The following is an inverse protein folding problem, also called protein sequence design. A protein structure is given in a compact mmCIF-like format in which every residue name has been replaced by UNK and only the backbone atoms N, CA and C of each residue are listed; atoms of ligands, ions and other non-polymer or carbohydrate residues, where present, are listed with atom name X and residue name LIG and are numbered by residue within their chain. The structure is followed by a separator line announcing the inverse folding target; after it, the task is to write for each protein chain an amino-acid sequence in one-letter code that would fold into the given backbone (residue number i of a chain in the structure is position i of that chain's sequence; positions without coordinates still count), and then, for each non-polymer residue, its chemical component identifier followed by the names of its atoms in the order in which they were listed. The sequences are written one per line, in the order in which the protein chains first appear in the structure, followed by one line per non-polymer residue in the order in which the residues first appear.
data_IF_010780972049
#
_entry.id   IF_010780972049
#
_cell.length_a   1.000
_cell.length_b   1.000
_cell.length_c   1.000
_cell.angle_alpha   90.00
_cell.angle_beta   90.00
_cell.angle_gamma   90.00
#
_symmetry.space_group_name_H-M   'P 1'
#
loop_
_entity.id
_entity.type
_entity.pdbx_description
1 polymer ?
#
# COMPACT_ATOMS: atom_id res chain seq x y z
N UNK A 1 -53.34 36.42 76.98
CA UNK A 1 -52.19 35.63 76.03
C UNK A 1 -52.29 36.45 74.23
N UNK A 2 -52.07 37.08 73.94
CA UNK A 2 -51.94 37.94 72.38
C UNK A 2 -50.57 38.10 72.13
N UNK A 3 -49.75 37.04 71.39
CA UNK A 3 -48.69 37.68 70.81
C UNK A 3 -48.62 38.46 69.36
N UNK A 4 -48.28 39.70 69.69
CA UNK A 4 -47.76 40.59 68.47
C UNK A 4 -46.54 39.88 67.73
N UNK A 5 -46.83 39.76 66.69
CA UNK A 5 -45.80 39.47 65.46
C UNK A 5 -45.32 40.86 65.28
N UNK A 6 -43.87 40.87 64.23
CA UNK A 6 -43.02 42.02 64.62
C UNK A 6 -43.05 42.54 62.88
N UNK A 7 -43.16 43.59 63.37
CA UNK A 7 -43.14 44.60 61.65
C UNK A 7 -41.49 44.40 61.06
N UNK A 8 -41.91 43.71 59.81
CA UNK A 8 -41.05 43.70 58.76
C UNK A 8 -40.49 44.92 58.76
N UNK A 9 -39.15 45.11 58.53
CA UNK A 9 -37.97 46.68 58.46
C UNK A 9 -37.81 45.88 56.70
N UNK A 10 -37.89 47.05 55.99
CA UNK A 10 -38.12 47.02 54.55
C UNK A 10 -36.84 47.70 54.62
N UNK A 11 -35.68 47.22 54.91
CA UNK A 11 -34.09 47.85 54.62
C UNK A 11 -33.06 46.71 54.16
N UNK A 12 -33.80 45.27 53.97
CA UNK A 12 -32.93 44.55 53.68
C UNK A 12 -32.43 44.28 52.01
N UNK A 13 -33.17 44.64 51.22
CA UNK A 13 -32.32 44.45 49.54
C UNK A 13 -31.80 46.06 48.99
N UNK A 14 -30.30 45.48 49.67
CA UNK A 14 -29.46 46.23 49.26
C UNK A 14 -29.34 46.23 47.49
N UNK A 15 -29.57 47.11 46.86
CA UNK A 15 -29.31 47.79 45.57
C UNK A 15 -28.25 46.95 44.62
N UNK A 16 -26.98 46.37 45.70
CA UNK A 16 -26.27 45.83 44.96
C UNK A 16 -26.35 44.42 44.40
N UNK A 17 -27.22 43.63 44.91
CA UNK A 17 -27.76 42.42 43.68
C UNK A 17 -28.17 42.72 42.35
N UNK A 18 -28.62 43.74 42.29
CA UNK A 18 -29.18 44.07 40.60
C UNK A 18 -28.10 44.57 40.14
N UNK A 19 -27.13 44.77 40.36
CA UNK A 19 -25.77 45.16 39.59
C UNK A 19 -24.87 44.17 38.85
N UNK A 20 -25.09 42.68 40.10
CA UNK A 20 -24.33 41.38 39.59
C UNK A 20 -25.11 40.45 39.15
N UNK A 21 -26.34 40.91 38.90
CA UNK A 21 -27.52 39.92 37.88
C UNK A 21 -26.99 40.52 36.15
N UNK A 22 -26.60 41.67 36.07
CA UNK A 22 -26.40 41.97 34.70
C UNK A 22 -24.46 42.28 34.12
N UNK A 23 -23.76 40.64 34.20
CA UNK A 23 -23.09 41.25 33.42
C UNK A 23 -23.09 41.33 32.16
N UNK A 24 -22.17 41.92 31.47
CA UNK A 24 -22.39 42.19 30.22
C UNK A 24 -22.12 40.75 29.51
N UNK A 25 -22.95 40.38 28.84
CA UNK A 25 -22.92 39.58 28.15
C UNK A 25 -21.61 39.31 26.48
N UNK A 26 -20.80 38.67 27.47
CA UNK A 26 -19.45 38.42 26.99
C UNK A 26 -19.71 37.68 25.79
N UNK A 27 -19.90 37.68 24.55
CA UNK A 27 -20.33 37.04 23.69
C UNK A 27 -19.82 35.33 23.39
N UNK A 28 -20.56 34.71 23.95
CA UNK A 28 -19.50 33.18 24.58
C UNK A 28 -19.15 32.80 23.43
N UNK A 29 -17.77 32.57 23.35
CA UNK A 29 -17.02 32.13 21.89
C UNK A 29 -17.20 30.47 22.15
N UNK A 30 -18.41 30.40 22.00
CA UNK A 30 -18.61 29.19 21.73
C UNK A 30 -17.88 29.30 19.90
N UNK A 31 -16.67 28.85 19.90
CA UNK A 31 -15.76 28.69 18.64
C UNK A 31 -16.26 27.51 18.43
N UNK A 32 -16.95 27.70 17.05
CA UNK A 32 -17.58 26.48 16.40
C UNK A 32 -16.12 25.87 16.14
N UNK A 33 -16.36 24.70 16.79
CA UNK A 33 -15.84 23.34 16.28
C UNK A 33 -15.81 22.81 15.34
N UNK A 34 -16.08 23.10 14.23
CA UNK A 34 -15.90 22.85 12.93
C UNK A 34 -15.40 21.26 13.39
N UNK A 35 -17.05 20.28 13.18
CA UNK A 35 -16.71 18.88 13.61
C UNK A 35 -16.26 18.71 12.01
N UNK A 36 -15.06 18.38 11.79
CA UNK A 36 -14.48 17.46 10.46
C UNK A 36 -15.57 16.06 10.37
N UNK A 37 -16.02 16.57 9.13
CA UNK A 37 -16.98 14.95 9.02
C UNK A 37 -16.12 13.79 8.94
N UNK A 38 -17.10 12.69 9.18
CA UNK A 38 -16.22 11.44 9.57
C UNK A 38 -15.98 11.24 7.83
N UNK A 39 -16.82 11.19 7.01
CA UNK A 39 -16.42 11.28 5.70
C UNK A 39 -15.16 11.26 5.47
N UNK A 40 -14.71 12.56 5.31
CA UNK A 40 -13.38 13.80 5.53
C UNK A 40 -12.24 12.52 6.18
N UNK A 41 -12.49 12.49 7.65
CA UNK A 41 -11.54 11.11 7.70
C UNK A 41 -11.13 10.52 7.45
N UNK A 42 -12.20 9.18 6.80
CA UNK A 42 -12.26 8.44 5.98
C UNK A 42 -11.03 8.41 4.41
N UNK A 43 -11.79 9.31 3.76
CA UNK A 43 -10.93 9.64 2.72
C UNK A 43 -9.57 10.00 2.49
N UNK A 44 -8.89 10.58 3.61
CA UNK A 44 -8.25 10.54 4.25
C UNK A 44 -7.38 9.56 4.28
N UNK A 45 -7.90 8.77 4.86
CA UNK A 45 -7.44 7.33 5.27
C UNK A 45 -6.90 6.74 3.98
N UNK A 46 -8.14 6.66 3.28
CA UNK A 46 -8.24 5.51 1.75
C UNK A 46 -6.62 6.11 1.16
N UNK A 47 -6.68 7.57 0.83
CA UNK A 47 -5.84 8.10 0.00
C UNK A 47 -4.50 8.24 0.76
N UNK A 48 -4.12 8.08 1.55
CA UNK A 48 -2.87 7.98 2.45
C UNK A 48 -2.37 6.73 2.09
N UNK A 49 -3.27 5.46 2.13
CA UNK A 49 -3.19 3.79 2.32
C UNK A 49 -2.61 3.59 0.93
N UNK A 50 -3.72 4.09 0.13
CA UNK A 50 -3.27 4.07 -1.39
C UNK A 50 -2.53 4.48 -1.56
N UNK A 51 -1.86 6.00 -1.73
CA UNK A 51 0.00 6.38 -1.44
C UNK A 51 0.76 5.73 -0.88
N UNK A 52 0.93 5.26 0.13
CA UNK A 52 2.08 4.84 0.79
C UNK A 52 1.97 3.02 0.26
N UNK A 53 0.77 2.41 -0.04
CA UNK A 53 0.65 1.49 -0.95
C UNK A 53 1.74 1.35 -2.65
N UNK A 54 1.09 2.25 -3.12
CA UNK A 54 1.73 2.34 -4.37
C UNK A 54 3.48 2.75 -3.84
N UNK A 55 3.42 3.93 -3.71
CA UNK A 55 5.04 3.88 -3.16
C UNK A 55 5.85 2.67 -2.72
N UNK A 56 4.82 1.67 -1.82
CA UNK A 56 6.15 0.77 -1.33
C UNK A 56 6.11 -0.81 -2.82
N UNK A 57 4.70 -0.55 -3.26
CA UNK A 57 4.93 -1.39 -5.15
C UNK A 57 6.35 -1.10 -5.76
N UNK A 58 6.23 0.57 -6.28
CA UNK A 58 7.04 0.74 -6.89
C UNK A 58 8.49 0.19 -6.44
N UNK A 59 8.65 0.60 -4.82
CA UNK A 59 9.90 0.53 -4.37
C UNK A 59 10.46 -1.40 -4.21
N UNK A 60 9.67 -1.93 -3.95
CA UNK A 60 9.93 -3.29 -4.02
C UNK A 60 9.68 -3.59 -5.66
N UNK A 61 9.50 -3.25 -6.48
CA UNK A 61 9.48 -3.42 -7.81
C UNK A 61 10.93 -3.22 -8.20
N UNK A 62 11.31 -1.62 -8.05
CA UNK A 62 12.79 -1.07 -8.28
C UNK A 62 14.06 -2.00 -7.36
N UNK A 63 13.39 -2.78 -6.82
CA UNK A 63 14.33 -3.20 -5.62
C UNK A 63 14.37 -4.65 -6.12
N UNK A 64 13.42 -5.34 -5.95
CA UNK A 64 13.80 -6.90 -6.61
C UNK A 64 12.87 -6.92 -7.82
N UNK A 65 12.75 -6.55 -8.71
CA UNK A 65 12.70 -6.96 -10.19
C UNK A 65 13.45 -7.91 -10.86
N UNK A 66 14.51 -7.29 -11.14
CA UNK A 66 15.56 -8.31 -11.72
C UNK A 66 16.15 -9.07 -11.25
N UNK A 67 16.70 -9.09 -9.74
CA UNK A 67 16.87 -10.37 -9.10
C UNK A 67 15.92 -11.12 -9.19
N UNK A 68 14.25 -10.76 -8.98
CA UNK A 68 13.49 -11.58 -9.29
C UNK A 68 12.78 -12.24 -10.56
N UNK A 69 13.47 -11.78 -11.34
CA UNK A 69 13.41 -12.22 -12.68
C UNK A 69 14.24 -13.39 -13.02
N UNK A 70 15.59 -13.51 -12.58
CA UNK A 70 16.38 -14.48 -12.65
C UNK A 70 16.44 -15.69 -11.90
N UNK A 71 15.95 -15.47 -10.31
CA UNK A 71 15.23 -16.53 -9.78
C UNK A 71 14.20 -17.07 -10.52
N UNK A 72 13.48 -16.86 -11.72
CA UNK A 72 12.56 -17.27 -12.10
C UNK A 72 12.33 -17.99 -13.07
N UNK A 73 13.68 -17.46 -14.18
CA UNK A 73 14.10 -17.54 -15.78
C UNK A 73 15.66 -17.86 -15.55
N UNK A 74 16.11 -17.80 -14.88
CA UNK A 74 17.63 -18.11 -15.08
C UNK A 74 18.11 -16.95 -15.91
N UNK A 75 17.78 -15.84 -16.10
CA UNK A 75 17.76 -15.34 -17.55
C UNK A 75 19.34 -14.46 -17.15
N UNK A 76 20.22 -14.41 -16.20
CA UNK A 76 20.89 -13.55 -15.46
C UNK A 76 20.91 -12.35 -15.27
N UNK A 77 20.05 -11.47 -15.06
CA UNK A 77 19.79 -10.70 -14.09
C UNK A 77 20.00 -10.28 -13.00
N UNK A 78 20.94 -8.99 -12.51
CA UNK A 78 21.13 -8.77 -11.17
C UNK A 78 20.33 -7.90 -10.56
N UNK A 79 20.85 -7.21 -9.46
CA UNK A 79 20.36 -6.13 -8.81
C UNK A 79 20.84 -5.10 -9.82
N UNK A 80 19.79 -3.94 -9.61
CA UNK A 80 20.04 -2.52 -10.92
C UNK A 80 21.11 -2.17 -10.47
N UNK A 81 21.76 -1.71 -9.44
CA UNK A 81 23.05 -0.60 -9.38
C UNK A 81 24.17 -2.02 -9.39
N UNK A 82 24.41 -3.45 -9.72
CA UNK A 82 25.08 -4.28 -10.37
C UNK A 82 25.25 -5.07 -11.35
N UNK A 83 24.25 -3.73 -12.38
CA UNK A 83 23.95 -3.94 -13.98
C UNK A 83 22.99 -4.74 -14.26
N UNK A 84 21.75 -4.86 -13.61
CA UNK A 84 20.21 -4.59 -13.65
C UNK A 84 20.00 -5.73 -14.55
N UNK A 85 19.70 -5.62 -15.82
CA UNK A 85 19.37 -6.77 -16.70
C UNK A 85 20.62 -6.49 -18.12
N UNK A 86 21.79 -6.04 -18.23
CA UNK A 86 22.71 -5.92 -18.79
C UNK A 86 23.36 -7.52 -18.83
N UNK A 87 23.34 -7.87 -18.17
CA UNK A 87 23.73 -9.69 -18.12
C UNK A 87 22.85 -10.71 -18.54
N UNK A 88 21.35 -10.09 -19.30
CA UNK A 88 20.10 -10.86 -19.08
C UNK A 88 20.31 -11.44 -20.59
N UNK A 89 19.64 -12.99 -21.00
CA UNK A 89 19.63 -13.61 -22.17
C UNK A 89 19.08 -13.22 -22.95
N UNK A 90 18.34 -12.20 -23.10
CA UNK A 90 17.43 -11.08 -23.70
C UNK A 90 18.18 -10.71 -24.60
N UNK A 91 19.59 -10.34 -23.95
CA UNK A 91 20.92 -9.85 -25.27
C UNK A 91 21.79 -10.50 -25.80
N UNK A 92 21.44 -12.03 -25.70
CA UNK A 92 22.13 -13.33 -26.27
C UNK A 92 21.66 -13.78 -27.30
N UNK A 93 21.95 -13.50 -28.80
CA UNK A 93 21.65 -14.12 -30.10
C UNK A 93 21.59 -15.20 -29.84
N UNK A 94 20.47 -15.89 -30.40
CA UNK A 94 20.02 -17.70 -30.71
C UNK A 94 19.58 -18.56 -29.49
N UNK A 95 19.80 -17.73 -27.88
CA UNK A 95 19.16 -18.25 -26.92
C UNK A 95 17.45 -17.86 -26.68
N UNK A 96 16.59 -18.91 -25.98
CA UNK A 96 15.51 -18.05 -25.73
C UNK A 96 15.58 -17.05 -25.12
N UNK A 97 15.11 -16.31 -25.46
CA UNK A 97 15.11 -14.77 -24.38
C UNK A 97 14.20 -14.54 -23.34
N UNK A 98 14.61 -14.50 -22.23
CA UNK A 98 13.47 -14.29 -20.94
C UNK A 98 12.36 -13.98 -21.42
N UNK A 99 11.41 -14.57 -21.45
CA UNK A 99 9.65 -13.92 -21.74
C UNK A 99 9.49 -12.47 -20.71
N UNK A 100 9.97 -12.37 -19.53
CA UNK A 100 9.59 -11.07 -18.76
C UNK A 100 10.03 -10.18 -19.72
N UNK A 101 11.78 -10.09 -19.72
CA UNK A 101 12.20 -9.01 -20.38
C UNK A 101 11.40 -8.78 -21.81
N UNK A 102 11.47 -9.94 -22.27
CA UNK A 102 10.77 -9.51 -23.61
C UNK A 102 9.49 -9.19 -23.86
N UNK A 103 8.91 -9.36 -22.73
CA UNK A 103 7.30 -9.29 -22.97
C UNK A 103 7.52 -7.91 -23.88
N UNK A 104 6.41 -8.03 -24.74
CA UNK A 104 5.54 -6.80 -25.32
C UNK A 104 5.21 -6.00 -24.40
N UNK A 105 4.68 -4.85 -24.74
CA UNK A 105 3.91 -3.41 -24.21
C UNK A 105 2.46 -4.05 -23.30
N UNK A 106 1.72 -4.25 -24.53
CA UNK A 106 0.74 -5.15 -24.19
C UNK A 106 0.53 -6.50 -22.71
N UNK A 107 1.67 -7.42 -22.68
CA UNK A 107 2.10 -8.27 -21.87
C UNK A 107 2.37 -6.88 -20.82
N UNK A 108 3.42 -6.37 -20.61
CA UNK A 108 3.83 -5.93 -19.38
C UNK A 108 2.96 -4.66 -19.03
N UNK A 109 1.62 -4.29 -19.69
CA UNK A 109 0.65 -3.48 -19.46
C UNK A 109 -0.45 -4.60 -18.61
N UNK A 110 -0.17 -5.77 -18.80
CA UNK A 110 -1.52 -6.92 -18.28
C UNK A 110 -0.67 -7.64 -17.10
N UNK A 111 0.30 -7.78 -17.07
CA UNK A 111 1.35 -8.05 -15.52
C UNK A 111 1.92 -6.57 -14.79
N UNK A 112 1.36 -5.69 -15.36
CA UNK A 112 1.79 -4.28 -14.42
C UNK A 112 0.64 -4.35 -12.98
N UNK A 113 1.84 -4.37 -11.76
CA UNK A 113 1.52 -4.40 -10.52
C UNK A 113 0.11 -3.64 -10.17
N UNK A 114 0.49 -2.02 -10.98
CA UNK A 114 -0.69 -1.15 -10.30
C UNK A 114 -2.05 -2.40 -10.12
N UNK A 115 -2.57 -3.19 -10.82
CA UNK A 115 -3.59 -3.26 -10.86
C UNK A 115 -4.00 -4.82 -9.41
N UNK A 116 -2.57 -5.40 -9.28
CA UNK A 116 -2.36 -6.19 -8.28
C UNK A 116 -2.83 -5.29 -6.38
N UNK A 117 -1.38 -4.53 -7.10
CA UNK A 117 -1.70 -3.38 -5.60
C UNK A 117 -2.71 -2.57 -5.01
N UNK A 118 -3.10 -2.84 -6.05
CA UNK A 118 -4.64 -1.67 -5.88
C UNK A 118 -5.77 -2.79 -5.36
N UNK A 119 -5.83 -3.99 -5.91
CA UNK A 119 -6.55 -5.42 -5.52
C UNK A 119 -6.98 -5.69 -4.48
N UNK A 120 -5.51 -5.88 -3.77
CA UNK A 120 -4.94 -6.05 -2.44
C UNK A 120 -5.28 -5.21 -1.70
N UNK A 121 -4.75 -3.75 -2.14
CA UNK A 121 -5.33 -2.50 -0.84
C UNK A 121 -6.60 -2.64 -0.71
N UNK A 122 -7.64 -2.70 -2.06
CA UNK A 122 -8.75 -3.01 -1.76
C UNK A 122 -9.58 -4.03 -0.82
N UNK A 123 -9.08 -5.27 -1.15
CA UNK A 123 -9.31 -6.15 -0.41
C UNK A 123 -8.79 -5.98 1.18
N UNK A 124 -7.46 -5.89 1.81
CA UNK A 124 -7.27 -5.89 2.71
C UNK A 124 -8.29 -4.21 3.37
N UNK A 125 -8.82 -3.21 2.83
CA UNK A 125 -9.66 -2.18 3.47
C UNK A 125 -10.63 -2.62 3.40
N UNK A 126 -11.45 -3.63 3.03
CA UNK A 126 -12.63 -4.25 3.31
C UNK A 126 -12.51 -5.42 4.64
N UNK A 127 -11.78 -6.29 4.72
CA UNK A 127 -12.16 -7.36 5.38
C UNK A 127 -10.92 -6.90 6.80
N UNK A 128 -10.04 -5.87 7.21
CA UNK A 128 -9.19 -5.48 8.19
C UNK A 128 -9.42 -3.98 8.62
N UNK A 129 -10.37 -4.14 9.46
CA UNK A 129 -10.85 -3.15 10.23
C UNK A 129 -10.08 -3.13 11.47
N UNK A 130 -9.11 -2.67 11.86
CA UNK A 130 -8.65 -1.82 13.33
C UNK A 130 -6.90 -2.50 13.95
N UNK A 131 -6.10 -2.89 12.58
CA UNK A 131 -4.53 -3.14 13.66
C UNK A 131 -3.48 -2.51 12.04
N UNK A 132 -3.04 -1.78 11.53
CA UNK A 132 -3.06 -1.65 10.50
C UNK A 132 -2.06 -1.16 9.52
N UNK A 133 -0.65 -1.05 10.23
CA UNK A 133 0.38 -0.78 9.23
C UNK A 133 1.23 -2.47 9.17
N UNK A 134 1.65 -2.70 9.77
CA UNK A 134 2.56 -3.84 9.50
C UNK A 134 1.75 -4.96 9.12
N UNK A 135 0.67 -5.62 8.93
CA UNK A 135 0.17 -6.28 8.25
C UNK A 135 -0.26 -5.78 6.66
N UNK A 136 -0.31 -4.43 6.18
CA UNK A 136 -0.56 -3.98 5.11
C UNK A 136 0.84 -3.94 4.75
N UNK A 137 1.96 -3.59 4.95
CA UNK A 137 3.44 -3.75 5.15
C UNK A 137 3.67 -5.16 4.15
N UNK A 138 3.21 -6.31 5.27
CA UNK A 138 3.61 -8.15 5.22
C UNK A 138 2.61 -8.49 3.27
N UNK A 139 1.39 -7.72 3.45
CA UNK A 139 0.30 -8.02 2.66
C UNK A 139 1.19 -7.89 1.16
N UNK A 140 1.73 -6.77 1.37
CA UNK A 140 2.28 -6.04 -0.02
C UNK A 140 3.48 -6.67 -0.65
N UNK A 141 4.26 -7.28 0.54
CA UNK A 141 5.53 -7.90 0.31
C UNK A 141 5.13 -9.08 -0.36
N UNK A 142 4.06 -9.81 0.78
CA UNK A 142 4.03 -11.13 -0.29
C UNK A 142 3.48 -11.34 -1.42
N UNK A 143 2.23 -10.17 -1.74
CA UNK A 143 1.39 -10.39 -2.31
C UNK A 143 2.52 -10.00 -3.98
N UNK A 144 3.68 -9.24 -3.57
CA UNK A 144 4.63 -8.92 -4.93
C UNK A 144 4.65 -10.37 -5.37
N UNK A 145 5.70 -11.24 -5.08
CA UNK A 145 6.54 -12.27 -5.09
C UNK A 145 5.21 -13.54 -5.27
N UNK A 146 4.18 -13.53 -4.61
CA UNK A 146 2.92 -14.31 -5.23
C UNK A 146 2.10 -14.06 -6.53
N UNK A 147 2.11 -12.64 -6.91
CA UNK A 147 1.82 -12.70 -7.71
C UNK A 147 2.52 -12.50 -8.98
N UNK A 148 3.99 -12.27 -8.48
CA UNK A 148 5.23 -11.96 -9.86
C UNK A 148 5.29 -13.78 -10.49
N UNK A 149 5.59 -14.76 -9.47
CA UNK A 149 5.38 -16.21 -9.52
C UNK A 149 3.93 -16.87 -10.50
N UNK A 150 2.95 -16.32 -10.41
CA UNK A 150 1.90 -16.34 -10.99
C UNK A 150 1.79 -15.88 -12.54
N UNK A 151 2.19 -14.78 -12.76
CA UNK A 151 2.70 -13.72 -14.14
C UNK A 151 3.99 -14.91 -14.85
N UNK A 152 5.21 -15.10 -14.12
CA UNK A 152 6.20 -15.48 -14.44
C UNK A 152 5.73 -17.01 -14.43
N UNK A 153 4.75 -18.12 -14.08
CA UNK A 153 4.26 -19.22 -14.35
C UNK A 153 3.44 -18.74 -15.90
N UNK A 154 2.40 -18.46 -16.02
CA UNK A 154 2.04 -17.75 -16.88
C UNK A 154 2.94 -17.18 -18.18
N UNK A 155 3.67 -16.65 -18.27
CA UNK A 155 4.85 -16.69 -19.33
C UNK A 155 5.16 -17.62 -19.90
N UNK A 156 5.95 -18.58 -18.78
CA UNK A 156 6.84 -19.63 -19.00
C UNK A 156 5.14 -20.59 -19.97
N UNK A 157 4.42 -20.86 -19.82
CA UNK A 157 3.37 -21.33 -20.29
C UNK A 157 3.26 -20.73 -21.09
N UNK A 158 2.74 -19.79 -21.95
CA UNK A 158 2.53 -18.99 -22.72
C UNK A 158 4.03 -19.29 -23.60
N UNK A 159 4.91 -19.27 -23.46
CA UNK A 159 6.04 -18.53 -24.61
C UNK A 159 7.09 -20.33 -24.84
N UNK A 160 6.30 -21.16 -24.16
CA UNK A 160 7.02 -22.67 -23.51
C UNK A 160 8.70 -22.26 -23.25
N UNK A 161 8.82 -21.46 -22.31
CA UNK A 161 10.07 -21.03 -21.86
C UNK A 161 10.68 -22.26 -21.42
N UNK A 162 11.90 -22.53 -21.43
CA UNK A 162 12.43 -24.11 -20.56
C UNK A 162 12.95 -24.09 -19.61
N UNK A 163 13.23 -22.62 -18.88
CA UNK A 163 13.84 -22.51 -17.64
C UNK A 163 12.59 -21.68 -16.71
N UNK A 164 12.54 -22.31 -15.30
CA UNK A 164 11.20 -21.47 -14.40
C UNK A 164 12.05 -22.25 -12.99
N UNK A 165 11.93 -21.46 -11.86
CA UNK A 165 12.47 -21.33 -10.20
C UNK A 165 14.01 -21.85 -10.30
N UNK A 166 14.83 -21.60 -11.25
CA UNK A 166 16.25 -21.90 -11.30
C UNK A 166 16.69 -22.74 -9.84
N UNK A 167 16.56 -21.48 -8.47
CA UNK A 167 17.15 -21.85 -7.69
C UNK A 167 16.86 -22.88 -6.75
N UNK A 168 15.67 -22.99 -7.34
CA UNK A 168 14.80 -24.93 -6.54
C UNK A 168 15.81 -25.71 -7.28
N UNK A 169 16.03 -25.92 -7.97
CA UNK A 169 16.25 -27.03 -9.31
C UNK A 169 17.89 -27.06 -9.45
N UNK A 170 18.31 -26.10 -9.36
CA UNK A 170 20.21 -25.84 -9.27
C UNK A 170 20.86 -25.93 -10.66
N UNK A 171 20.96 -24.71 -10.47
CA UNK A 171 21.52 -24.11 -11.61
C UNK A 171 22.91 -25.20 -13.02
N UNK A 172 22.71 -25.96 -12.16
CA UNK A 172 23.56 -27.02 -13.02
C UNK A 172 22.67 -27.97 -14.11
N UNK A 173 21.58 -27.90 -13.84
CA UNK A 173 20.56 -28.43 -15.12
C UNK A 173 20.27 -27.48 -16.45
N UNK A 174 20.74 -26.27 -15.93
CA UNK A 174 21.12 -25.27 -17.54
C UNK A 174 21.92 -25.91 -17.70
N UNK A 175 23.52 -26.18 -17.62
CA UNK A 175 24.45 -26.21 -18.26
C UNK A 175 24.37 -28.08 -19.10
N UNK A 176 23.11 -28.72 -18.96
CA UNK A 176 22.59 -29.60 -20.14
C UNK A 176 21.93 -29.07 -20.72
N UNK A 177 21.33 -28.31 -20.82
CA UNK A 177 20.41 -26.93 -21.79
C UNK A 177 21.51 -26.76 -22.90
N UNK A 178 22.65 -26.81 -22.87
CA UNK A 178 23.52 -27.17 -23.88
C UNK A 178 22.16 -27.85 -25.23
N UNK A 179 21.97 -26.63 -25.76
CA UNK A 179 20.54 -26.66 -27.01
C UNK A 179 21.52 -27.30 -28.10
N UNK A 180 21.12 -28.78 -28.24
CA UNK A 180 21.43 -29.18 -29.03
C UNK A 180 20.73 -28.92 -30.32
N UNK A 181 21.51 -28.07 -30.99
CA UNK A 181 20.29 -27.16 -32.33
C UNK A 181 19.51 -28.72 -33.12
N UNK A 182 18.35 -28.80 -32.26
CA UNK A 182 17.46 -29.36 -33.66
C UNK A 182 17.13 -29.06 -35.13
N UNK A 183 18.24 -29.28 -35.70
CA UNK A 183 18.57 -28.89 -37.20
C UNK A 183 17.63 -30.27 -37.80
#
# INVERSE_FOLDING_TARGET
MGSRKPKDSWWSRSGYQLLLEKGPDLPTTQSRKEKVSPSLIFLFYIALSCGIGYGWGCLLFFLFENVYCDILFCCGCTWDWDGGWDHCNVHVPGLPHCPWCAATYPAVLATRLDWTTAAVYVAYFIFVQGKMISRLFWSAFWGFFVYGLVCAYAFKVATNYPFFLCILFGKDNSTDLKLTPTG
#
